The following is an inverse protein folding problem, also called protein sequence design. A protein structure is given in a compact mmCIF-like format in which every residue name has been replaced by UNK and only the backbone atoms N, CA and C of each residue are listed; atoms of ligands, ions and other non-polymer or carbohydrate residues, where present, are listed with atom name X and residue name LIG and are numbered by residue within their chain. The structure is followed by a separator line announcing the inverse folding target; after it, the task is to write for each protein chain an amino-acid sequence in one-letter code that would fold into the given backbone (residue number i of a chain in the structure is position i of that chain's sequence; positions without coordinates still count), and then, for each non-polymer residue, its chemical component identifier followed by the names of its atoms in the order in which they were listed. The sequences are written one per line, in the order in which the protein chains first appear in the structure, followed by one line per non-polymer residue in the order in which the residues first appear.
data_IF_727901082302
#
_entry.id   IF_727901082302
#
_cell.length_a   1.000
_cell.length_b   1.000
_cell.length_c   1.000
_cell.angle_alpha   90.00
_cell.angle_beta   90.00
_cell.angle_gamma   90.00
#
_symmetry.space_group_name_H-M   'P 1'
#
loop_
_entity.id
_entity.type
_entity.pdbx_description
1 polymer ?
#
# COMPACT_ATOMS: atom_id res chain seq x y z
N UNK A 1 -2.13 1.08 -22.74
CA UNK A 1 -1.90 2.61 -23.13
C UNK A 1 -2.20 3.34 -22.21
N UNK A 2 -3.02 3.16 -20.77
CA UNK A 2 -3.56 4.48 -20.07
C UNK A 2 -2.92 4.76 -18.84
N UNK A 3 -2.22 4.40 -18.26
CA UNK A 3 -0.79 4.36 -17.40
C UNK A 3 -0.17 5.67 -17.33
N UNK A 4 0.24 5.88 -18.64
CA UNK A 4 0.63 7.00 -18.80
C UNK A 4 0.44 8.37 -18.38
N UNK A 5 -1.10 8.69 -18.17
CA UNK A 5 -1.83 10.47 -17.57
C UNK A 5 -2.24 10.36 -16.26
N UNK A 6 -1.33 11.00 -15.94
CA UNK A 6 -1.87 11.43 -14.30
C UNK A 6 -0.98 10.44 -13.20
N UNK A 7 -0.22 11.39 -12.51
CA UNK A 7 0.90 10.37 -11.48
C UNK A 7 -0.31 9.46 -11.07
N UNK A 8 0.84 8.08 -10.82
CA UNK A 8 -0.02 7.10 -10.01
C UNK A 8 0.32 7.18 -8.62
N UNK A 9 1.01 8.20 -7.98
CA UNK A 9 0.62 8.56 -6.55
C UNK A 9 -0.48 8.93 -6.12
N UNK A 10 -1.18 10.64 -7.09
CA UNK A 10 -2.03 10.59 -6.60
C UNK A 10 -3.98 9.52 -6.80
N UNK A 11 -3.18 8.27 -7.68
CA UNK A 11 -4.40 7.95 -7.58
C UNK A 11 -4.30 6.76 -6.71
N UNK A 12 -3.47 6.01 -5.60
CA UNK A 12 -3.26 5.35 -5.14
C UNK A 12 -3.97 6.00 -3.71
N UNK A 13 -3.20 7.08 -3.88
CA UNK A 13 -4.14 8.09 -2.36
C UNK A 13 -5.22 7.98 -2.24
N UNK A 14 -5.66 9.20 -3.67
CA UNK A 14 -6.86 8.90 -3.49
C UNK A 14 -8.29 7.77 -3.84
N UNK A 15 -7.38 6.82 -4.17
CA UNK A 15 -8.36 5.34 -4.15
C UNK A 15 -8.32 4.91 -2.55
N UNK A 16 -7.46 5.00 -1.78
CA UNK A 16 -7.25 5.06 0.03
C UNK A 16 -8.35 5.47 0.60
N UNK A 17 -8.17 7.16 0.14
CA UNK A 17 -9.29 8.24 0.78
C UNK A 17 -10.56 7.79 0.13
N UNK A 18 -10.77 7.15 -1.49
CA UNK A 18 -12.04 7.03 -1.74
C UNK A 18 -13.05 6.12 -0.81
N UNK A 19 -11.68 4.92 -0.30
CA UNK A 19 -12.31 3.62 0.23
C UNK A 19 -12.55 3.62 1.94
N UNK A 20 -11.74 4.76 2.31
CA UNK A 20 -12.36 5.08 3.90
C UNK A 20 -13.41 5.73 3.70
N UNK A 21 -13.91 6.87 2.93
CA UNK A 21 -15.23 7.63 2.72
C UNK A 21 -16.40 7.09 2.14
N UNK A 22 -16.13 6.59 1.22
CA UNK A 22 -17.64 5.67 0.56
C UNK A 22 -17.82 4.25 0.74
N UNK A 23 -16.89 3.52 1.35
CA UNK A 23 -16.78 2.11 1.29
C UNK A 23 -17.23 1.53 0.08
N UNK A 24 -17.27 2.16 -0.86
CA UNK A 24 -17.41 1.15 -2.44
C UNK A 24 -16.64 0.31 -2.94
N UNK A 25 -17.05 -0.64 -3.20
CA UNK A 25 -15.82 -1.99 -3.37
C UNK A 25 -15.08 -1.89 -4.11
N UNK A 26 -15.27 -0.89 -5.63
CA UNK A 26 -14.29 -0.32 -6.49
C UNK A 26 -12.83 -0.17 -6.14
N UNK A 27 -12.61 0.78 -4.75
CA UNK A 27 -11.59 1.03 -4.19
C UNK A 27 -11.22 0.09 -3.48
N UNK A 28 -11.59 -0.63 -2.67
CA UNK A 28 -11.49 -1.87 -1.93
C UNK A 28 -10.48 -2.36 -2.65
N UNK A 29 -10.85 -2.87 -3.93
CA UNK A 29 -10.36 -3.83 -5.11
C UNK A 29 -8.83 -2.87 -5.34
N UNK A 30 -8.57 -1.88 -5.32
CA UNK A 30 -7.47 -0.95 -5.75
C UNK A 30 -6.37 -0.76 -4.40
N UNK A 31 -6.43 -0.78 -3.52
CA UNK A 31 -6.32 -1.17 -2.09
C UNK A 31 -5.82 -2.30 -1.73
N UNK A 32 -6.31 -3.51 -2.21
CA UNK A 32 -6.33 -4.88 -2.04
C UNK A 32 -4.74 -5.19 -3.05
N UNK A 33 -5.23 -4.87 -4.27
CA UNK A 33 -4.45 -4.94 -5.36
C UNK A 33 -2.47 -4.24 -5.00
N UNK A 34 -2.87 -2.46 -4.29
CA UNK A 34 -1.71 -1.93 -4.02
C UNK A 34 -0.85 -3.05 -2.72
N UNK A 35 -1.76 -3.38 -1.76
CA UNK A 35 -1.01 -4.33 -0.37
C UNK A 35 -0.93 -5.11 -1.11
N UNK A 36 -1.32 -6.05 -1.93
CA UNK A 36 -0.36 -7.15 -2.44
C UNK A 36 0.54 -6.90 -3.16
N UNK A 37 0.94 -6.15 -3.96
CA UNK A 37 2.01 -5.56 -5.00
C UNK A 37 3.23 -5.69 -4.17
N UNK A 38 2.80 -4.24 -3.08
CA UNK A 38 3.60 -4.11 -2.23
C UNK A 38 4.44 -4.60 -0.96
N UNK A 39 3.42 -5.39 -0.72
CA UNK A 39 3.70 -6.25 0.43
C UNK A 39 4.73 -7.48 0.24
N UNK A 40 4.92 -7.82 -1.06
CA UNK A 40 5.76 -8.26 -1.70
C UNK A 40 7.82 -8.20 -1.56
N UNK A 41 7.32 -6.06 -1.69
CA UNK A 41 8.88 -6.20 -1.30
C UNK A 41 8.90 -5.58 0.15
N UNK A 42 10.35 -5.88 0.31
CA UNK A 42 10.82 -5.57 1.70
C UNK A 42 10.24 -4.25 2.08
N UNK A 43 9.62 -3.34 3.56
CA UNK A 43 9.60 -2.08 4.21
C UNK A 43 11.13 -2.13 4.40
N UNK A 44 12.07 -2.92 4.97
CA UNK A 44 12.89 -2.55 5.35
C UNK A 44 14.22 -2.06 4.33
N UNK A 45 13.92 -2.11 3.00
CA UNK A 45 14.74 -1.79 1.75
C UNK A 45 14.59 -0.41 1.78
N UNK A 46 14.48 0.46 2.56
CA UNK A 46 14.30 1.88 2.36
C UNK A 46 15.98 2.97 1.39
N UNK A 47 15.82 2.33 0.44
CA UNK A 47 17.21 2.79 -0.16
C UNK A 47 16.39 4.49 -0.65
N UNK A 48 17.67 5.36 -0.16
CA UNK A 48 17.13 6.63 -0.63
C UNK A 48 17.42 6.77 -2.52
N UNK A 49 16.36 7.85 -2.68
CA UNK A 49 15.79 8.05 -3.95
C UNK A 49 17.42 8.60 -4.90
N UNK A 50 17.97 8.03 -6.07
CA UNK A 50 18.29 9.06 -6.53
C UNK A 50 18.55 10.37 -6.80
N UNK A 51 19.32 11.79 -6.67
CA UNK A 51 19.47 13.01 -6.87
C UNK A 51 18.30 13.23 -7.41
N UNK A 52 17.61 14.46 -7.52
CA UNK A 52 16.62 14.54 -8.84
C UNK A 52 17.47 15.28 -9.95
N UNK A 53 19.04 15.65 -10.17
CA UNK A 53 19.14 15.66 -11.20
C UNK A 53 19.66 13.68 -12.25
N UNK A 54 19.75 12.87 -11.03
CA UNK A 54 20.13 11.69 -11.53
C UNK A 54 19.14 10.59 -11.69
N UNK A 55 17.88 11.11 -11.27
CA UNK A 55 16.65 10.57 -11.98
C UNK A 55 16.23 10.23 -13.20
N UNK A 56 16.13 9.32 -13.69
CA UNK A 56 15.33 8.97 -15.08
C UNK A 56 13.55 9.70 -15.07
N UNK A 57 13.09 10.41 -16.27
CA UNK A 57 12.10 10.98 -16.31
C UNK A 57 11.20 10.10 -16.03
N UNK A 58 11.23 8.68 -15.96
CA UNK A 58 9.72 8.02 -15.14
C UNK A 58 9.89 8.15 -13.87
N UNK A 59 11.01 8.55 -12.87
CA UNK A 59 11.08 8.03 -11.59
C UNK A 59 10.67 9.50 -10.98
N UNK A 60 10.31 10.45 -11.76
CA UNK A 60 10.09 11.70 -11.05
C UNK A 60 8.64 11.82 -10.48
N UNK A 61 8.05 10.66 -10.41
CA UNK A 61 6.47 10.54 -10.22
C UNK A 61 6.03 9.89 -9.00
N UNK A 62 7.20 8.79 -9.11
CA UNK A 62 7.62 7.43 -7.95
C UNK A 62 7.00 7.96 -6.25
N UNK A 63 6.72 7.39 -5.67
CA UNK A 63 6.78 7.66 -4.02
C UNK A 63 7.96 7.83 -3.70
N UNK A 64 8.79 8.21 -2.28
CA UNK A 64 10.07 7.83 -1.42
C UNK A 64 9.34 6.69 -0.70
N UNK A 65 10.65 5.89 -0.91
CA UNK A 65 10.68 4.68 0.09
C UNK A 65 9.45 5.33 1.64
N UNK A 66 9.67 6.54 2.12
CA UNK A 66 9.07 6.75 3.12
C UNK A 66 6.87 6.73 2.80
N UNK A 67 7.16 7.57 1.69
CA UNK A 67 5.53 7.80 1.27
C UNK A 67 5.02 6.06 1.08
N UNK A 68 5.75 5.47 -0.05
CA UNK A 68 6.08 3.95 -0.29
C UNK A 68 5.36 2.84 1.19
N UNK A 69 5.81 3.36 1.95
CA UNK A 69 5.55 2.34 3.14
C UNK A 69 4.03 3.31 4.11
N UNK A 70 4.73 4.87 4.10
CA UNK A 70 3.20 4.61 4.92
C UNK A 70 1.80 4.87 4.11
N UNK A 71 1.62 4.68 2.81
CA UNK A 71 0.69 4.46 1.98
C UNK A 71 0.43 2.97 2.47
N UNK A 72 1.18 2.11 2.02
CA UNK A 72 1.47 0.87 2.76
C UNK A 72 1.05 0.75 4.10
N UNK A 73 1.16 0.91 4.77
CA UNK A 73 0.51 0.85 6.45
C UNK A 73 -0.76 1.33 6.51
N UNK A 74 -1.15 2.58 6.13
CA UNK A 74 -2.37 3.24 5.86
C UNK A 74 -3.45 2.60 5.35
N UNK A 75 -2.96 1.63 4.06
CA UNK A 75 -3.83 0.65 3.29
C UNK A 75 -3.93 -0.48 3.89
N UNK A 76 -3.07 -1.35 4.69
CA UNK A 76 -3.27 -1.86 5.52
C UNK A 76 -4.02 -1.83 6.85
N UNK A 77 -3.97 -0.19 7.66
CA UNK A 77 -5.02 -0.31 8.43
C UNK A 77 -6.43 -0.18 8.01
N UNK A 78 -6.59 0.47 6.79
CA UNK A 78 -7.73 0.77 6.26
C UNK A 78 -8.44 -0.53 6.21
N UNK A 79 -7.87 -1.42 5.84
CA UNK A 79 -8.38 -2.82 5.30
C UNK A 79 -8.78 -3.71 6.65
N UNK A 80 -8.23 -3.70 7.47
CA UNK A 80 -7.96 -4.42 8.90
C UNK A 80 -9.51 -3.55 9.41
N UNK A 81 -9.61 -1.80 9.58
CA UNK A 81 -10.65 -1.71 10.21
C UNK A 81 -11.94 -2.12 9.83
N UNK A 82 -12.06 -2.23 8.25
CA UNK A 82 -13.19 -2.54 7.38
C UNK A 82 -13.79 -3.82 7.86
N UNK A 83 -13.23 -5.05 8.50
CA UNK A 83 -13.73 -6.48 9.52
C UNK A 83 -13.98 -6.76 8.29
N UNK A 84 -14.02 -6.67 6.85
CA UNK A 84 -14.76 -7.47 5.72
C UNK A 84 -14.15 -8.94 5.37
N UNK A 85 -14.54 -10.19 4.93
CA UNK A 85 -13.81 -11.41 4.85
C UNK A 85 -12.61 -10.78 3.84
N UNK A 86 -13.02 -10.61 2.44
CA UNK A 86 -12.08 -10.56 1.55
C UNK A 86 -10.59 -9.83 2.00
N UNK A 87 -10.98 -8.14 2.71
CA UNK A 87 -9.53 -7.20 2.84
C UNK A 87 -8.98 -7.99 3.82
N UNK A 88 -9.52 -8.89 5.13
CA UNK A 88 -8.86 -9.84 6.11
C UNK A 88 -7.95 -10.73 5.37
N UNK A 89 -8.53 -11.87 4.33
CA UNK A 89 -7.90 -12.43 3.68
C UNK A 89 -6.94 -11.85 2.73
N UNK A 90 -7.14 -10.75 2.32
CA UNK A 90 -5.84 -10.05 1.55
C UNK A 90 -4.58 -9.88 2.59
N UNK A 91 -5.08 -9.62 3.38
CA UNK A 91 -3.69 -9.24 4.60
C UNK A 91 -3.43 -10.39 5.17
N UNK A 92 -3.77 -11.32 5.49
CA UNK A 92 -3.07 -12.83 5.83
C UNK A 92 -2.63 -13.57 4.35
N UNK A 93 -2.15 -13.12 3.68
CA UNK A 93 -2.22 -13.68 2.10
C UNK A 93 -0.74 -12.67 1.96
N UNK A 94 -0.75 -11.94 2.29
CA UNK A 94 0.74 -10.63 2.54
C UNK A 94 1.39 -11.38 3.01
N UNK A 95 0.81 -11.37 4.41
CA UNK A 95 1.81 -12.04 5.79
C UNK A 95 2.25 -13.43 5.59
N UNK A 96 1.75 -13.90 5.09
CA UNK A 96 2.01 -15.35 4.03
C UNK A 96 3.31 -15.97 3.18
N UNK A 97 3.20 -14.94 2.33
CA UNK A 97 3.61 -14.50 1.34
C UNK A 97 4.39 -13.02 0.97
N UNK A 98 4.43 -12.61 1.88
CA UNK A 98 5.06 -11.47 2.10
C UNK A 98 6.87 -11.31 2.64
N UNK A 99 7.06 -10.20 2.47
CA UNK A 99 8.47 -10.40 3.72
C UNK A 99 8.48 -10.81 4.82
N UNK A 100 9.37 -11.87 5.75
CA UNK A 100 8.90 -12.53 7.45
C UNK A 100 9.20 -11.01 8.19
N UNK A 101 10.30 -10.43 7.86
CA UNK A 101 10.24 -9.02 8.69
C UNK A 101 9.12 -7.92 8.74
N UNK A 102 8.07 -7.73 7.63
CA UNK A 102 7.10 -7.17 8.03
C UNK A 102 5.97 -8.27 8.63
N UNK A 103 6.12 -9.35 8.31
CA UNK A 103 4.88 -9.94 9.30
C UNK A 103 4.66 -9.41 10.78
N UNK A 104 5.45 -9.16 11.04
CA UNK A 104 5.13 -8.49 12.55
C UNK A 104 4.93 -7.23 12.93
N UNK A 105 5.01 -6.36 11.96
CA UNK A 105 4.63 -5.04 11.80
C UNK A 105 3.62 -4.73 11.53
N UNK A 106 2.64 -5.53 10.27
CA UNK A 106 1.52 -6.07 9.98
C UNK A 106 0.87 -6.83 10.89
N UNK A 107 1.21 -7.47 12.20
CA UNK A 107 0.63 -8.30 12.92
C UNK A 107 -0.21 -7.23 14.05
N UNK A 108 0.95 -6.07 14.30
CA UNK A 108 0.65 -4.93 14.74
C UNK A 108 -0.40 -4.67 14.87
N UNK A 109 -0.08 -4.01 13.60
CA UNK A 109 -1.25 -3.23 13.14
C UNK A 109 -2.66 -3.45 12.81
N UNK A 110 -2.98 -5.18 12.81
CA UNK A 110 -3.96 -5.85 12.64
C UNK A 110 -4.77 -5.50 14.45
N UNK A 111 -3.71 -6.00 15.19
CA UNK A 111 -4.18 -6.50 16.39
C UNK A 111 -4.95 -4.96 17.07
N UNK A 112 -4.06 -3.72 16.25
CA UNK A 112 -4.46 -2.50 16.91
C UNK A 112 -5.77 -2.08 16.17
N UNK A 113 -6.03 -2.91 14.60
CA UNK A 113 -7.96 -1.92 14.06
C UNK A 113 -8.56 -3.25 14.67
N UNK A 114 -8.29 -4.32 15.36
CA UNK A 114 -9.16 -5.14 16.13
C UNK A 114 -9.62 -4.91 17.45
N UNK A 115 -9.09 -4.10 17.96
CA UNK A 115 -8.96 -3.56 19.31
C UNK A 115 -10.31 -2.16 19.40
#
# INVERSE_FOLDING_TARGET
HAQRIGAPYVRSFCNLALFRMKGKEIYAVKVREWVSQYGMNSIAELKPYLPFELRLETEYFDLSPEEQTSLFLESVEALAVSKKTEDIQTLLDVMQTGNSINRYALAGVMLRALQ
#
